data_IF_238866321203
#
_entry.id   IF_238866321203
#
_cell.length_a   1.000
_cell.length_b   1.000
_cell.length_c   1.000
_cell.angle_alpha   90.00
_cell.angle_beta   90.00
_cell.angle_gamma   90.00
#
_symmetry.space_group_name_H-M   'P 1'
#
loop_
_entity.id
_entity.type
_entity.pdbx_description
1 polymer ?
#
# COMPACT_ATOMS: atom_id res chain seq x y z
N UNK A 1 -13.89 1.92 2.17
CA UNK A 1 -13.15 0.92 0.94
C UNK A 1 -14.10 0.51 0.13
N UNK A 2 -15.48 0.16 0.23
CA UNK A 2 -15.86 -0.62 -1.12
C UNK A 2 -16.49 1.23 -1.95
N UNK A 3 -16.91 2.23 -1.33
CA UNK A 3 -16.91 3.07 -2.13
C UNK A 3 -16.01 3.63 -2.86
N UNK A 4 -14.36 3.77 -2.38
CA UNK A 4 -13.25 3.95 -3.18
C UNK A 4 -13.43 2.77 -4.48
N UNK A 5 -13.62 1.49 -3.99
CA UNK A 5 -13.29 0.53 -5.54
C UNK A 5 -14.32 1.06 -6.23
N UNK A 6 -15.62 1.04 -5.92
CA UNK A 6 -16.53 1.88 -6.92
C UNK A 6 -16.11 3.19 -8.01
N UNK A 7 -15.36 3.80 -7.04
CA UNK A 7 -14.65 5.22 -7.67
C UNK A 7 -14.14 4.70 -8.44
N UNK A 8 -13.14 4.13 -8.41
CA UNK A 8 -12.07 3.18 -9.45
C UNK A 8 -12.76 2.86 -10.89
N UNK A 9 -13.42 1.49 -10.47
CA UNK A 9 -14.39 0.70 -11.34
C UNK A 9 -14.53 1.65 -12.31
N UNK A 10 -15.72 2.92 -11.65
CA UNK A 10 -15.74 3.76 -12.96
C UNK A 10 -15.48 4.55 -13.83
N UNK A 11 -14.01 4.97 -13.17
CA UNK A 11 -13.06 5.40 -13.90
C UNK A 11 -12.77 4.28 -15.44
N UNK A 12 -12.69 2.99 -15.05
CA UNK A 12 -12.31 2.04 -16.24
C UNK A 12 -12.66 2.57 -17.56
N UNK A 13 -11.87 2.92 -18.68
CA UNK A 13 -12.07 3.15 -19.95
C UNK A 13 -13.08 4.67 -20.06
N UNK A 14 -12.60 5.23 -19.05
CA UNK A 14 -13.51 6.72 -19.46
C UNK A 14 -12.27 7.94 -18.84
N UNK A 15 -11.18 7.33 -17.88
CA UNK A 15 -10.41 8.70 -17.35
C UNK A 15 -9.50 7.94 -16.78
N UNK A 16 -7.94 8.21 -16.77
CA UNK A 16 -7.03 7.59 -15.94
C UNK A 16 -7.00 7.36 -14.22
N UNK A 17 -6.73 6.48 -13.73
CA UNK A 17 -6.31 6.09 -12.90
C UNK A 17 -4.97 6.31 -12.58
N UNK A 18 -4.71 7.59 -11.26
CA UNK A 18 -3.94 7.90 -11.20
C UNK A 18 -3.53 7.04 -10.02
N UNK A 19 -1.96 5.91 -9.13
CA UNK A 19 -1.49 5.73 -8.06
C UNK A 19 -0.35 5.99 -8.22
N UNK A 20 -0.15 6.44 -6.61
CA UNK A 20 1.12 7.12 -6.36
C UNK A 20 1.68 6.54 -4.55
N UNK A 21 3.05 6.38 -4.76
CA UNK A 21 3.61 5.42 -3.56
C UNK A 21 3.47 6.44 -2.26
N UNK A 22 3.29 6.10 -1.13
CA UNK A 22 3.55 6.96 0.41
C UNK A 22 4.26 5.86 1.03
N UNK A 23 5.20 6.69 2.23
CA UNK A 23 5.92 5.37 2.91
C UNK A 23 5.20 6.11 4.51
N UNK A 24 4.81 7.14 4.95
CA UNK A 24 4.32 7.95 5.58
C UNK A 24 3.01 8.64 5.24
N UNK A 25 2.86 9.35 6.84
CA UNK A 25 1.53 10.13 6.91
C UNK A 25 1.89 11.63 6.14
N UNK A 26 2.33 11.99 6.04
CA UNK A 26 3.03 13.56 5.64
C UNK A 26 2.86 13.39 4.05
N UNK A 27 3.12 12.19 3.50
CA UNK A 27 3.38 12.46 2.00
C UNK A 27 1.34 12.13 1.56
N UNK A 28 1.31 11.18 2.41
CA UNK A 28 -0.24 10.33 2.28
C UNK A 28 -0.92 11.51 2.04
N UNK A 29 -1.03 12.36 3.26
CA UNK A 29 -2.15 13.44 3.08
C UNK A 29 -1.49 14.43 1.69
N UNK A 30 -0.48 14.70 1.33
CA UNK A 30 -0.32 15.42 0.56
C UNK A 30 -0.88 14.88 -1.22
N UNK A 31 -0.92 13.78 -1.09
CA UNK A 31 -0.86 12.44 -1.99
C UNK A 31 -2.48 12.42 -1.98
N UNK A 32 -3.38 12.65 -0.90
CA UNK A 32 -4.82 11.91 -0.83
C UNK A 32 -5.56 12.60 -2.05
N UNK A 33 -5.58 14.12 -1.88
CA UNK A 33 -6.16 14.76 -3.01
C UNK A 33 -6.07 14.30 -4.61
N UNK A 34 -5.34 13.65 -4.99
CA UNK A 34 -4.97 13.47 -6.24
C UNK A 34 -4.67 11.82 -6.49
N UNK A 35 -4.52 11.43 -6.06
CA UNK A 35 -4.32 9.89 -6.18
C UNK A 35 -5.34 9.22 -5.85
N UNK A 36 -5.70 8.18 -6.73
CA UNK A 36 -6.72 7.28 -6.89
C UNK A 36 -6.40 5.94 -5.71
N UNK A 37 -5.54 5.43 -5.61
CA UNK A 37 -4.90 4.67 -5.32
C UNK A 37 -3.70 4.66 -5.08
N UNK A 38 -3.26 4.74 -3.51
CA UNK A 38 -1.78 5.02 -2.71
C UNK A 38 -1.45 3.85 -2.80
N UNK A 39 -0.15 3.46 -3.32
CA UNK A 39 0.69 2.36 -2.87
C UNK A 39 1.34 2.23 -1.55
N UNK A 40 1.58 0.95 -0.58
CA UNK A 40 2.91 1.45 0.31
C UNK A 40 3.56 -0.18 -0.32
N UNK A 41 3.92 0.22 -1.48
CA UNK A 41 5.15 -0.60 -1.65
C UNK A 41 6.48 -1.13 -1.00
N UNK A 42 6.74 -2.29 -1.25
CA UNK A 42 8.11 -2.70 -0.85
C UNK A 42 9.27 -2.28 -1.66
N UNK A 43 9.27 -1.28 -1.73
CA UNK A 43 10.19 -0.85 -3.13
C UNK A 43 10.81 0.12 -1.47
N UNK A 44 9.96 0.62 -0.26
CA UNK A 44 10.65 1.19 0.81
C UNK A 44 11.93 0.68 1.49
N UNK A 45 11.67 -0.44 1.01
CA UNK A 45 13.69 -1.06 1.51
C UNK A 45 14.68 -0.22 0.89
N UNK A 46 14.55 0.01 -0.48
CA UNK A 46 15.37 0.99 -1.21
C UNK A 46 15.13 2.21 -0.84
N UNK A 47 14.18 2.31 -1.16
CA UNK A 47 13.86 3.91 -0.65
C UNK A 47 14.06 4.52 0.66
N UNK A 48 13.93 4.56 1.56
CA UNK A 48 14.21 4.19 2.85
C UNK A 48 15.62 3.96 3.94
N UNK A 49 15.21 2.65 3.49
CA UNK A 49 16.58 1.82 4.35
C UNK A 49 17.95 1.43 3.31
N UNK A 50 17.98 1.87 2.73
CA UNK A 50 19.17 1.37 1.49
C UNK A 50 19.52 0.27 1.04
N UNK A 51 18.44 -0.87 1.05
CA UNK A 51 18.68 -1.93 0.64
C UNK A 51 19.24 -2.26 -0.55
N UNK A 52 19.71 -3.11 -1.20
CA UNK A 52 19.94 -3.53 -2.70
C UNK A 52 18.68 -4.90 -3.33
N UNK A 53 17.83 -4.97 -2.31
CA UNK A 53 17.12 -5.89 -2.71
C UNK A 53 15.47 -5.51 -1.80
N UNK A 54 14.87 -5.96 -2.20
CA UNK A 54 13.24 -5.37 -1.76
C UNK A 54 12.65 -6.96 -0.68
N UNK A 55 13.70 -8.23 -1.18
CA UNK A 55 13.90 -9.21 0.07
C UNK A 55 14.06 -8.87 1.50
N UNK A 56 15.09 -8.19 1.59
CA UNK A 56 14.96 -7.93 3.21
C UNK A 56 13.81 -7.20 3.78
N UNK A 57 12.86 -6.86 3.05
CA UNK A 57 11.38 -6.13 3.94
C UNK A 57 10.85 -7.13 4.20
N UNK A 58 10.71 -6.46 5.58
CA UNK A 58 9.67 -7.68 6.10
C UNK A 58 8.38 -7.51 6.70
N UNK A 59 7.13 -8.52 6.64
CA UNK A 59 6.24 -8.09 7.28
C UNK A 59 6.35 -6.70 8.03
N UNK A 60 6.50 -6.73 9.14
CA UNK A 60 6.44 -5.70 10.37
C UNK A 60 6.51 -4.57 10.05
N UNK A 61 7.89 -4.20 8.74
CA UNK A 61 7.80 -3.11 8.25
C UNK A 61 6.84 -2.63 6.83
N UNK A 62 6.18 -3.08 6.34
CA UNK A 62 4.77 -3.01 5.78
C UNK A 62 3.60 -2.56 6.38
N UNK A 63 3.40 -3.44 7.79
CA UNK A 63 2.64 -3.13 8.53
C UNK A 63 3.16 -1.66 9.37
N UNK A 64 4.15 -1.56 9.91
CA UNK A 64 4.06 -0.24 10.71
C UNK A 64 4.46 1.30 9.75
N UNK A 65 4.71 0.50 8.27
CA UNK A 65 4.31 2.21 7.23
C UNK A 65 3.03 2.22 6.77
N UNK A 66 2.11 1.12 6.85
CA UNK A 66 0.71 1.22 6.11
C UNK A 66 -0.41 2.01 7.43
N UNK A 67 0.07 1.71 8.72
CA UNK A 67 -0.09 2.17 9.60
C UNK A 67 -0.20 3.65 9.73
N UNK A 68 0.83 4.40 9.06
CA UNK A 68 1.47 5.76 9.28
C UNK A 68 0.57 6.49 8.16
N UNK A 69 0.49 5.56 7.10
CA UNK A 69 0.07 6.09 5.77
C UNK A 69 -1.20 6.08 5.86
N UNK A 70 -2.20 4.91 6.37
CA UNK A 70 -3.54 4.92 6.78
C UNK A 70 -4.17 6.39 7.06
N UNK A 71 -3.44 6.86 8.75
CA UNK A 71 -3.49 8.44 8.81
C UNK A 71 -3.49 9.07 8.28
N UNK A 72 -3.01 9.19 7.26
CA UNK A 72 -3.10 10.20 6.23
C UNK A 72 -3.76 9.98 4.96
N UNK A 73 -4.70 9.17 5.02
CA UNK A 73 -5.35 8.78 3.33
C UNK A 73 -7.07 9.07 4.34
N UNK A 74 -7.58 9.97 3.66
CA UNK A 74 -9.32 9.77 3.70
C UNK A 74 -9.88 9.72 2.31
N UNK A 75 -9.73 9.53 1.11
CA UNK A 75 -10.08 9.29 -0.17
C UNK A 75 -9.41 8.12 -0.61
N UNK A 76 -8.26 8.17 -0.95
CA UNK A 76 -7.51 7.46 -1.80
C UNK A 76 -7.39 5.82 -0.80
N UNK A 77 -7.45 5.05 -2.14
CA UNK A 77 -7.73 3.60 -1.43
C UNK A 77 -6.15 3.21 -1.46
N UNK A 78 -6.13 2.57 0.10
CA UNK A 78 -4.46 2.13 0.21
C UNK A 78 -4.50 0.56 -0.19
N UNK A 79 -3.56 0.42 -1.01
CA UNK A 79 -2.39 -0.86 -1.20
C UNK A 79 -1.86 -1.13 -0.87
N UNK A 80 -1.41 -2.63 -0.36
CA UNK A 80 0.07 -2.86 0.47
C UNK A 80 0.51 -3.91 0.12
N UNK A 81 1.64 -4.13 -0.68
CA UNK A 81 2.49 -5.09 -1.31
C UNK A 81 2.65 -5.98 0.69
N UNK A 82 2.38 -7.26 -0.31
CA UNK A 82 2.88 -8.13 0.91
C UNK A 82 4.61 -8.71 0.31
N UNK A 83 5.57 -8.26 1.25
CA UNK A 83 6.83 -8.90 0.82
C UNK A 83 7.49 -10.03 0.51
N UNK A 84 8.34 -10.13 0.32
CA UNK A 84 9.26 -11.63 -0.17
C UNK A 84 8.92 -12.55 1.07
N UNK A 85 8.45 -14.16 0.59
CA UNK A 85 8.50 -15.36 1.86
C UNK A 85 6.97 -14.76 2.98
N UNK A 86 5.90 -14.29 2.24
CA UNK A 86 5.38 -14.10 3.15
C UNK A 86 3.80 -14.75 2.76
N UNK A 87 4.05 -15.35 1.71
CA UNK A 87 2.94 -15.89 1.17
C UNK A 87 3.16 -17.14 -0.04
N UNK A 88 3.72 -18.38 0.28
CA UNK A 88 4.05 -19.46 -0.27
C UNK A 88 3.43 -20.11 -0.20
N UNK A 89 2.19 -20.25 0.92
CA UNK A 89 1.33 -21.08 0.60
C UNK A 89 0.20 -19.97 0.60
N UNK A 90 -1.18 -21.06 0.70
CA UNK A 90 -2.11 -19.76 0.90
C UNK A 90 -2.70 -20.29 2.10
N UNK A 91 -2.44 -20.90 2.85
CA UNK A 91 -2.27 -20.64 4.66
C UNK A 91 -1.55 -19.21 5.12
N UNK A 92 -0.30 -19.32 4.68
CA UNK A 92 0.71 -18.07 5.09
C UNK A 92 0.16 -17.18 4.75
N UNK A 93 -0.39 -17.03 2.76
CA UNK A 93 -0.76 -15.93 2.32
C UNK A 93 -2.09 -15.21 2.99
N UNK A 94 -3.16 -15.75 3.75
CA UNK A 94 -4.12 -15.40 4.18
C UNK A 94 -4.22 -14.99 5.77
N UNK A 95 -3.38 -15.59 5.98
CA UNK A 95 -2.57 -15.51 7.33
C UNK A 95 -2.03 -13.86 7.54
N UNK A 96 -0.59 -13.43 6.87
CA UNK A 96 0.30 -12.55 6.62
C UNK A 96 -1.02 -11.29 6.58
N UNK A 97 -2.22 -11.42 5.14
CA UNK A 97 -2.99 -10.77 4.50
C UNK A 97 -3.85 -9.91 5.78
N UNK A 98 -4.18 -10.85 6.66
CA UNK A 98 -5.01 -10.51 7.97
C UNK A 98 -4.47 -9.54 8.37
N UNK A 99 -2.88 -9.67 8.91
CA UNK A 99 -2.12 -8.76 9.65
C UNK A 99 -1.58 -7.88 9.01
N UNK A 100 -2.15 -7.48 7.81
CA UNK A 100 -1.90 -6.19 6.69
C UNK A 100 -3.52 -5.52 7.07
N UNK A 101 -4.49 -5.98 6.77
CA UNK A 101 -5.84 -5.40 7.12
C UNK A 101 -6.29 -5.09 7.99
N UNK A 102 -6.12 -5.34 9.37
CA UNK A 102 -5.88 -5.00 10.55
C UNK A 102 -5.02 -3.61 10.89
#
# INVERSE_FOLDING_TARGET
MKANILKILNKKKKSKIICLTAYSKNIAEIIDNYADITLVGDSLGSVLYNYDTTKKVTLRNMIEHSKSVRLGLKKSLMVVDMPYNTYNSNISALKNAKKIIK
#
